data_IF_183809140217
#
_entry.id   IF_183809140217
#
_cell.length_a   1.000
_cell.length_b   1.000
_cell.length_c   1.000
_cell.angle_alpha   90.00
_cell.angle_beta   90.00
_cell.angle_gamma   90.00
#
_symmetry.space_group_name_H-M   'P 1'
#
loop_
_entity.id
_entity.type
_entity.pdbx_description
1 polymer ?
#
# COMPACT_ATOMS: atom_id res chain seq x y z
N UNK A 1 33.56 1.72 3.91
CA UNK A 1 33.00 2.68 3.83
C UNK A 1 32.02 2.24 2.24
N UNK A 2 30.54 1.43 2.51
CA UNK A 2 29.64 0.91 1.50
C UNK A 2 28.45 0.95 2.40
N UNK A 3 27.84 1.96 1.65
CA UNK A 3 26.62 2.19 1.74
C UNK A 3 25.24 1.26 1.64
N UNK A 4 25.24 0.30 1.71
CA UNK A 4 24.02 -0.20 1.42
C UNK A 4 22.85 -0.20 2.58
N UNK A 5 21.97 0.48 2.11
CA UNK A 5 20.44 1.50 2.36
C UNK A 5 19.83 -0.41 2.79
N UNK A 6 19.78 -0.61 4.11
CA UNK A 6 18.23 -1.55 4.50
C UNK A 6 17.05 -0.89 3.36
N UNK A 7 17.17 -0.78 2.25
CA UNK A 7 15.51 -0.89 1.87
C UNK A 7 14.63 -2.12 2.15
N UNK A 8 14.22 -1.69 3.02
CA UNK A 8 12.57 -2.68 3.67
C UNK A 8 11.60 -3.04 2.30
N UNK A 9 11.63 -4.19 2.15
CA UNK A 9 10.52 -4.69 1.05
C UNK A 9 9.51 -3.57 0.97
N UNK A 10 8.93 -3.39 2.64
CA UNK A 10 7.36 -2.62 2.68
C UNK A 10 8.16 -0.95 2.16
N UNK A 11 9.52 -0.73 2.05
CA UNK A 11 9.32 0.33 1.43
C UNK A 11 9.56 0.34 -0.14
N UNK A 12 9.87 -0.14 -0.51
CA UNK A 12 10.52 -0.47 -1.71
C UNK A 12 8.97 -0.84 -2.79
N UNK A 13 8.25 -1.71 -2.06
CA UNK A 13 6.60 -2.03 -2.43
C UNK A 13 5.84 -0.69 -2.37
N UNK A 14 5.72 0.18 -1.19
CA UNK A 14 5.19 1.39 -0.99
C UNK A 14 6.05 2.49 -2.65
N UNK A 15 6.82 2.69 -2.70
CA UNK A 15 7.61 3.40 -3.72
C UNK A 15 6.86 2.44 -5.41
N UNK A 16 6.90 1.67 -5.33
CA UNK A 16 6.47 1.20 -6.53
C UNK A 16 5.21 1.06 -6.44
N UNK A 17 4.30 0.89 -5.73
CA UNK A 17 2.58 1.23 -5.98
C UNK A 17 2.27 2.77 -5.84
N UNK A 18 3.23 3.26 -5.63
CA UNK A 18 3.12 4.99 -5.67
C UNK A 18 3.51 5.51 -7.29
N UNK A 19 4.51 4.83 -7.40
CA UNK A 19 5.42 5.26 -9.30
C UNK A 19 4.10 4.39 -10.17
N UNK A 20 3.57 3.19 -9.87
CA UNK A 20 2.77 2.65 -10.84
C UNK A 20 1.36 3.22 -11.18
N UNK A 21 0.84 3.74 -9.83
CA UNK A 21 -0.82 3.73 -9.55
C UNK A 21 -0.52 5.76 -10.24
N UNK A 22 0.63 6.23 -9.84
CA UNK A 22 0.85 8.01 -10.69
C UNK A 22 1.24 8.04 -11.96
N UNK A 23 1.53 6.89 -12.36
CA UNK A 23 1.98 7.09 -13.89
C UNK A 23 1.36 6.37 -14.93
N UNK A 24 0.26 5.26 -14.42
CA UNK A 24 -0.29 4.45 -15.35
C UNK A 24 -1.79 5.15 -15.18
N UNK A 25 -2.62 5.00 -16.95
CA UNK A 25 -3.90 4.83 -17.12
C UNK A 25 -4.52 4.15 -16.40
N UNK A 26 -5.33 4.23 -15.54
CA UNK A 26 -6.15 2.77 -14.94
C UNK A 26 -6.62 2.03 -16.00
N UNK A 27 -7.38 2.59 -17.27
CA UNK A 27 -8.02 2.43 -17.85
C UNK A 27 -6.84 1.31 -19.01
N UNK A 28 -5.41 1.57 -19.71
CA UNK A 28 -4.53 0.91 -20.24
C UNK A 28 -4.28 0.11 -19.46
N UNK A 29 -4.18 -0.23 -17.87
CA UNK A 29 -4.30 -1.23 -17.06
C UNK A 29 -5.35 -2.16 -16.95
N UNK A 30 -6.48 -1.83 -16.70
CA UNK A 30 -7.71 -2.03 -16.94
C UNK A 30 -7.90 -3.30 -18.22
N UNK A 31 -7.61 -2.92 -19.45
CA UNK A 31 -7.39 -3.14 -20.87
C UNK A 31 -6.50 -4.35 -21.28
N UNK A 32 -5.36 -4.02 -20.21
CA UNK A 32 -4.27 -5.21 -20.78
C UNK A 32 -4.34 -6.58 -19.65
N UNK A 33 -5.12 -5.89 -18.68
CA UNK A 33 -5.36 -7.70 -17.42
C UNK A 33 -6.48 -7.94 -17.59
N UNK A 34 -7.44 -7.90 -19.59
CA UNK A 34 -8.90 -7.99 -19.04
C UNK A 34 -10.00 -7.77 -18.79
N UNK A 35 -9.83 -6.66 -17.86
CA UNK A 35 -10.70 -6.21 -16.78
C UNK A 35 -11.84 -5.47 -17.32
N UNK A 36 -12.73 -4.57 -16.71
CA UNK A 36 -13.79 -4.25 -17.16
C UNK A 36 -13.33 -2.16 -16.37
N UNK A 37 -13.48 -1.56 -17.80
CA UNK A 37 -13.02 -0.39 -17.65
C UNK A 37 -14.20 0.72 -16.17
N UNK A 38 -13.31 1.47 -15.38
CA UNK A 38 -14.61 2.53 -14.20
C UNK A 38 -14.68 3.59 -15.30
N UNK A 39 -16.19 3.50 -15.66
CA UNK A 39 -16.88 5.44 -16.14
C UNK A 39 -16.72 6.24 -15.26
N UNK A 40 -16.59 7.20 -14.77
CA UNK A 40 -17.24 8.75 -14.38
C UNK A 40 -18.84 8.32 -15.32
N UNK A 41 -19.72 9.14 -14.23
CA UNK A 41 -21.14 9.67 -14.63
C UNK A 41 -21.04 10.36 -15.92
N UNK A 42 -19.67 10.86 -16.36
CA UNK A 42 -19.43 11.87 -17.76
C UNK A 42 -19.30 10.35 -19.18
N UNK A 43 -19.02 9.59 -18.64
CA UNK A 43 -18.25 8.62 -19.51
C UNK A 43 -16.83 8.22 -20.06
N UNK A 44 -16.35 9.49 -19.39
CA UNK A 44 -14.59 8.75 -19.36
C UNK A 44 -14.37 8.19 -18.41
N UNK A 45 -13.18 7.29 -18.72
CA UNK A 45 -13.08 6.49 -17.53
C UNK A 45 -12.33 7.41 -16.59
N UNK A 46 -12.32 6.39 -15.08
CA UNK A 46 -12.20 7.06 -14.09
C UNK A 46 -10.03 6.77 -13.97
N UNK A 47 -10.02 7.84 -13.36
CA UNK A 47 -8.44 7.87 -13.33
C UNK A 47 -7.94 8.37 -12.08
N UNK A 48 -6.99 7.83 -11.50
CA UNK A 48 -5.90 8.44 -10.72
C UNK A 48 -5.33 9.58 -10.55
N UNK A 49 -6.27 10.72 -9.71
CA UNK A 49 -5.86 11.93 -9.38
C UNK A 49 -4.30 12.15 -8.34
N UNK A 50 -4.47 11.40 -7.07
CA UNK A 50 -3.49 11.60 -6.47
C UNK A 50 -3.33 10.17 -5.81
N UNK A 51 -1.43 9.64 -5.27
CA UNK A 51 -1.34 9.25 -4.40
C UNK A 51 -0.10 9.44 -3.98
N UNK A 52 -0.66 8.86 -2.34
CA UNK A 52 0.16 9.43 -1.26
C UNK A 52 0.25 8.21 -0.11
N UNK A 53 1.38 8.38 0.47
CA UNK A 53 2.10 7.13 1.42
C UNK A 53 0.78 7.45 2.71
N UNK A 54 -0.04 6.02 3.11
CA UNK A 54 -0.51 6.14 4.39
C UNK A 54 -0.22 7.43 5.22
N UNK A 55 0.99 7.60 5.50
CA UNK A 55 1.56 8.59 6.26
C UNK A 55 1.11 9.94 6.22
N UNK A 56 1.25 10.07 4.34
CA UNK A 56 1.31 12.04 4.40
C UNK A 56 -0.41 11.88 3.98
N UNK A 57 -0.96 10.85 3.98
CA UNK A 57 -2.77 10.75 3.45
C UNK A 57 -3.27 11.05 5.14
N UNK A 58 -2.75 10.99 6.33
CA UNK A 58 -2.90 10.90 8.07
C UNK A 58 -3.97 9.77 8.19
N UNK A 59 -3.26 8.06 7.73
CA UNK A 59 -3.72 7.36 8.10
C UNK A 59 -2.72 6.61 9.23
N UNK A 60 -3.36 6.71 10.63
CA UNK A 60 -2.42 6.01 11.52
C UNK A 60 -2.90 4.85 11.27
N UNK A 61 -2.10 4.04 10.35
CA UNK A 61 -1.45 2.69 10.22
C UNK A 61 -0.37 1.62 10.70
N UNK A 62 -0.20 1.52 11.18
CA UNK A 62 1.39 0.24 11.56
C UNK A 62 1.74 -0.15 10.69
N UNK A 63 1.11 -0.72 9.85
CA UNK A 63 1.41 -1.01 8.21
C UNK A 63 2.15 -0.07 7.08
N UNK A 64 3.41 0.16 6.25
CA UNK A 64 2.91 0.16 5.33
C UNK A 64 2.40 1.06 4.05
N UNK A 65 1.56 1.93 3.33
CA UNK A 65 0.88 1.00 2.10
C UNK A 65 0.63 2.66 1.54
N UNK A 66 -0.72 2.92 0.95
CA UNK A 66 -0.75 4.03 -0.23
C UNK A 66 -2.26 4.34 0.15
N UNK A 67 -2.49 5.53 -0.37
CA UNK A 67 -4.14 6.23 -0.51
C UNK A 67 -3.81 6.48 -2.25
N UNK A 68 -5.06 6.53 -2.53
CA UNK A 68 -5.32 7.03 -3.57
C UNK A 68 -6.38 7.63 -4.13
N UNK A 69 -6.29 8.49 -4.70
CA UNK A 69 -7.52 9.56 -4.96
C UNK A 69 -8.21 9.18 -6.67
N UNK A 70 -9.37 8.47 -6.64
CA UNK A 70 -9.88 8.85 -7.98
C UNK A 70 -10.81 9.96 -8.59
N UNK A 71 -10.68 9.79 -9.96
CA UNK A 71 -11.40 11.23 -10.47
C UNK A 71 -12.97 11.28 -10.42
N UNK A 72 -13.74 10.05 -9.46
CA UNK A 72 -15.45 10.11 -9.38
C UNK A 72 -15.21 10.47 -7.91
N UNK A 73 -14.12 10.82 -7.11
CA UNK A 73 -14.06 11.42 -5.68
C UNK A 73 -13.98 10.17 -4.80
N UNK A 74 -13.90 9.01 -5.26
CA UNK A 74 -13.77 7.91 -4.61
C UNK A 74 -11.70 7.98 -3.91
N UNK A 75 -12.09 7.57 -2.68
CA UNK A 75 -10.71 7.08 -2.23
C UNK A 75 -10.49 5.98 -1.80
N UNK A 76 -9.30 5.09 -1.87
CA UNK A 76 -9.21 3.78 -1.96
C UNK A 76 -7.63 3.43 -1.14
N UNK A 77 -7.68 2.90 -0.21
CA UNK A 77 -6.07 2.75 0.66
C UNK A 77 -6.13 1.03 0.08
N UNK A 78 -4.58 0.69 0.21
CA UNK A 78 -3.83 -0.46 -0.23
C UNK A 78 -2.91 -0.20 0.97
N UNK A 79 -3.24 -1.39 1.96
CA UNK A 79 -1.56 -1.67 3.23
C UNK A 79 -0.97 -2.92 2.11
N UNK A 80 0.09 -2.62 2.76
CA UNK A 80 1.00 -3.31 2.67
C UNK A 80 1.51 -4.26 4.45
N UNK A 81 1.53 -5.23 4.07
CA UNK A 81 1.57 -6.18 5.15
C UNK A 81 2.52 -7.56 5.11
N UNK A 82 3.55 -7.29 5.88
CA UNK A 82 4.49 -8.73 6.36
C UNK A 82 4.41 -9.47 7.50
N UNK A 83 3.85 -10.92 6.78
CA UNK A 83 3.55 -11.64 8.23
C UNK A 83 5.03 -12.09 7.56
N UNK A 84 5.74 -12.17 9.26
CA UNK A 84 7.06 -13.11 9.48
C UNK A 84 6.27 -14.39 10.74
N UNK A 85 6.42 -15.93 10.53
CA UNK A 85 6.79 -16.41 11.03
C UNK A 85 7.95 -15.75 12.23
N UNK A 86 7.93 -16.22 13.63
CA UNK A 86 8.76 -16.02 14.42
C UNK A 86 10.00 -17.21 14.06
N UNK A 87 11.03 -16.77 13.86
CA UNK A 87 12.32 -17.89 13.59
C UNK A 87 12.68 -18.71 14.96
N UNK A 88 12.17 -18.07 16.20
CA UNK A 88 12.19 -19.01 17.34
C UNK A 88 11.23 -18.99 18.11
N UNK A 89 10.47 -20.11 18.93
CA UNK A 89 9.82 -20.08 19.71
C UNK A 89 9.68 -19.09 20.96
N UNK A 90 7.92 -18.72 20.84
CA UNK A 90 7.74 -17.74 22.03
C UNK A 90 8.08 -18.04 22.88
N UNK A 91 9.10 -17.39 23.76
CA UNK A 91 9.40 -17.78 25.13
C UNK A 91 8.22 -16.94 25.99
N UNK A 92 7.72 -17.86 26.73
CA UNK A 92 6.70 -17.25 27.56
C UNK A 92 7.52 -17.38 29.38
N UNK A 93 7.23 -16.40 30.64
CA UNK A 93 7.69 -16.61 31.69
C UNK A 93 6.14 -16.79 32.69
N UNK A 94 6.63 -17.62 33.16
CA UNK A 94 5.43 -17.69 34.19
C UNK A 94 5.15 -16.65 35.23
N UNK A 95 3.87 -16.99 35.06
CA UNK A 95 2.86 -15.66 36.16
C UNK A 95 3.94 -15.49 37.68
N UNK A 96 4.27 -14.75 38.45
CA UNK A 96 5.14 -14.26 39.20
C UNK A 96 4.05 -14.94 40.60
N UNK A 97 4.09 -16.29 40.82
CA UNK A 97 3.41 -16.56 42.45
C UNK A 97 4.35 -15.36 43.75
N UNK A 98 3.81 -14.85 43.82
CA UNK A 98 3.92 -14.23 45.39
C UNK A 98 3.81 -15.42 46.30
N UNK A 99 4.80 -15.55 47.07
CA UNK A 99 5.27 -16.62 48.02
C UNK A 99 5.43 -15.56 49.62
#
# INVERSE_FOLDING_TARGET
MTTDEDTDHEDLLERLLRHLLSGGNLDELCEEAGLPVLLESTGRPVNVREVVADGDAGVLALNRGVVFRLSGGSEVQLSIVTSRRPDSPVQERPPRTSG
#
